data_IF_708271852931
#
_entry.id   IF_708271852931
#
_cell.length_a   1.000
_cell.length_b   1.000
_cell.length_c   1.000
_cell.angle_alpha   90.00
_cell.angle_beta   90.00
_cell.angle_gamma   90.00
#
_symmetry.space_group_name_H-M   'P 1'
#
loop_
_entity.id
_entity.type
_entity.pdbx_description
1 polymer ?
#
# COMPACT_ATOMS: atom_id res chain seq x y z
N UNK A 1 -2.90 -14.33 8.32
CA UNK A 1 -2.91 -15.28 7.03
C UNK A 1 -1.98 -14.63 6.16
N UNK A 2 -0.86 -15.18 5.20
CA UNK A 2 0.15 -14.64 4.47
C UNK A 2 -0.87 -14.22 3.08
N UNK A 3 -1.45 -13.23 2.35
CA UNK A 3 -2.24 -12.76 1.30
C UNK A 3 -1.00 -12.46 -0.25
N UNK A 4 -1.54 -12.54 -1.52
CA UNK A 4 -0.47 -11.53 -2.72
C UNK A 4 -0.36 -10.39 -2.12
N UNK A 5 1.13 -10.12 -3.48
CA UNK A 5 1.30 -8.91 -3.21
C UNK A 5 0.64 -7.97 -3.65
N UNK A 6 -0.57 -8.55 -4.41
CA UNK A 6 -1.30 -7.49 -5.47
C UNK A 6 -2.61 -7.36 -4.00
N UNK A 7 -2.90 -8.19 -3.79
CA UNK A 7 -4.22 -7.94 -2.50
C UNK A 7 -3.47 -7.17 -1.24
N UNK A 8 -2.53 -7.09 -0.59
CA UNK A 8 -1.95 -6.43 0.05
C UNK A 8 -1.22 -4.96 -0.71
N UNK A 9 -1.38 -4.94 -2.17
CA UNK A 9 -1.14 -3.83 -2.32
C UNK A 9 -2.64 -2.60 -2.22
N UNK A 10 -3.27 -3.42 -2.90
CA UNK A 10 -4.52 -3.38 -3.21
C UNK A 10 -5.46 -2.36 -1.53
N UNK A 11 -5.13 -3.38 -0.50
CA UNK A 11 -5.44 -3.12 0.83
C UNK A 11 -4.87 -1.84 1.40
N UNK A 12 -3.87 -1.59 1.71
CA UNK A 12 -3.22 -0.54 1.68
C UNK A 12 -3.60 0.58 0.93
N UNK A 13 -3.71 0.61 -0.11
CA UNK A 13 -4.37 1.70 -1.11
C UNK A 13 -6.02 2.42 -0.63
N UNK A 14 -7.09 0.84 -0.47
CA UNK A 14 -8.19 1.01 0.02
C UNK A 14 -8.13 1.74 1.53
N UNK A 15 -6.79 1.61 1.84
CA UNK A 15 -6.93 2.46 3.68
C UNK A 15 -6.33 3.56 3.52
N UNK A 16 -6.03 3.90 2.53
CA UNK A 16 -4.96 5.48 2.38
C UNK A 16 -6.14 6.62 2.79
N UNK A 17 -5.75 7.29 4.01
CA UNK A 17 -6.84 8.48 4.38
C UNK A 17 -7.74 8.20 5.92
N UNK A 18 -7.39 6.85 5.80
CA UNK A 18 -8.31 6.61 7.06
C UNK A 18 -7.34 5.99 8.07
N UNK A 19 -6.62 4.81 8.03
CA UNK A 19 -5.68 3.90 8.54
C UNK A 19 -4.01 4.93 8.50
N UNK A 20 -4.27 4.99 7.53
CA UNK A 20 -2.91 5.43 6.50
C UNK A 20 -2.70 7.04 6.16
N UNK A 21 -1.82 7.54 6.61
CA UNK A 21 -1.21 9.32 5.41
C UNK A 21 -1.18 8.83 4.11
N UNK A 22 -2.00 9.34 3.17
CA UNK A 22 -2.50 9.26 1.84
C UNK A 22 -0.76 9.24 1.29
N UNK A 23 -0.27 10.18 1.18
CA UNK A 23 0.88 10.70 1.32
C UNK A 23 2.19 9.43 1.33
N UNK A 24 2.31 9.31 3.10
CA UNK A 24 2.76 8.01 2.99
C UNK A 24 2.72 6.83 2.16
N UNK A 25 1.47 6.59 1.95
CA UNK A 25 1.08 5.43 0.72
C UNK A 25 1.37 5.56 -0.34
N UNK A 26 1.20 6.69 -1.14
CA UNK A 26 2.34 6.74 -2.34
C UNK A 26 3.84 6.61 -2.35
N UNK A 27 4.43 6.65 -1.49
CA UNK A 27 5.91 7.06 -1.24
C UNK A 27 6.20 5.67 -1.06
N UNK A 28 5.39 4.57 -0.25
CA UNK A 28 5.33 3.48 0.04
C UNK A 28 5.70 2.95 -1.20
N UNK A 29 4.56 2.78 -1.82
CA UNK A 29 4.13 1.92 -3.24
C UNK A 29 5.18 1.95 -4.03
N UNK A 30 5.44 3.65 -4.25
CA UNK A 30 6.75 3.78 -5.25
C UNK A 30 7.98 2.59 -4.69
N UNK A 31 8.58 2.61 -3.42
CA UNK A 31 9.30 2.18 -2.89
C UNK A 31 9.24 0.69 -3.11
N UNK A 32 8.27 -0.32 -3.36
CA UNK A 32 7.98 -1.60 -3.14
C UNK A 32 7.97 -1.62 -4.64
N UNK A 33 7.50 -1.23 -5.44
CA UNK A 33 7.43 -1.27 -6.38
C UNK A 33 8.11 -1.09 -7.94
N UNK A 34 9.12 -0.33 -7.03
CA UNK A 34 10.68 -0.17 -8.03
C UNK A 34 11.79 -1.66 -7.44
N UNK A 35 11.52 -2.66 -7.67
CA UNK A 35 12.37 -3.87 -8.43
C UNK A 35 12.68 -3.84 -9.86
#
# INVERSE_FOLDING_TARGET
RAVSREEAVEEIRRNAGTQFDPHLVEVFLKVVSDI
#
